data_IF_445274326418
#
_entry.id   IF_445274326418
#
_cell.length_a   1.000
_cell.length_b   1.000
_cell.length_c   1.000
_cell.angle_alpha   90.00
_cell.angle_beta   90.00
_cell.angle_gamma   90.00
#
_symmetry.space_group_name_H-M   'P 1'
#
loop_
_entity.id
_entity.type
_entity.pdbx_description
1 polymer ?
#
# COMPACT_ATOMS: atom_id res chain seq x y z
N UNK A 1 -3.13 12.62 5.56
CA UNK A 1 -2.20 11.95 5.25
C UNK A 1 -2.18 11.75 3.55
N UNK A 2 -1.29 11.19 3.11
CA UNK A 2 -1.17 10.80 1.45
C UNK A 2 -0.64 9.51 1.64
N UNK A 3 -1.39 7.84 1.64
CA UNK A 3 -0.70 7.16 1.62
C UNK A 3 0.40 6.66 0.47
N UNK A 4 -0.88 7.02 -0.90
CA UNK A 4 -0.08 6.72 -2.52
C UNK A 4 1.19 7.70 -2.41
N UNK A 5 1.14 9.02 -1.42
CA UNK A 5 2.57 9.36 -1.73
C UNK A 5 4.28 8.54 -2.01
N UNK A 6 4.83 8.98 -3.01
CA UNK A 6 5.97 8.61 -3.28
C UNK A 6 7.20 9.15 -2.72
N UNK A 7 7.34 9.84 -1.77
CA UNK A 7 8.15 10.55 -1.06
C UNK A 7 8.38 9.59 0.23
N UNK A 8 8.77 8.32 0.31
CA UNK A 8 8.77 7.64 1.48
C UNK A 8 10.51 7.24 2.12
N UNK A 9 10.72 7.09 3.05
CA UNK A 9 11.76 6.79 3.25
C UNK A 9 12.08 6.00 4.57
N UNK A 10 13.32 4.54 4.04
CA UNK A 10 13.08 3.34 4.63
C UNK A 10 14.44 3.19 5.69
N UNK A 11 14.53 2.67 6.41
CA UNK A 11 15.80 1.98 7.12
C UNK A 11 16.40 0.64 6.29
N UNK A 12 17.32 0.39 5.85
CA UNK A 12 17.81 -0.24 4.85
C UNK A 12 17.31 -1.92 5.19
N UNK A 13 17.09 -2.05 6.72
CA UNK A 13 17.16 -3.28 7.83
C UNK A 13 15.65 -3.43 7.11
N UNK A 14 14.28 -2.23 6.91
CA UNK A 14 13.38 -2.65 7.09
C UNK A 14 12.87 -3.26 5.63
N UNK A 15 13.54 -2.28 4.60
CA UNK A 15 13.80 -3.29 3.27
C UNK A 15 13.65 -4.54 3.07
N UNK A 16 15.17 -4.95 3.49
CA UNK A 16 14.59 -6.57 3.66
C UNK A 16 13.62 -7.70 4.02
N UNK A 17 12.71 -6.85 4.91
CA UNK A 17 11.33 -7.42 5.27
C UNK A 17 10.35 -7.36 3.75
N UNK A 18 10.74 -6.91 3.01
CA UNK A 18 9.63 -6.22 2.14
C UNK A 18 9.88 -7.40 0.79
N UNK A 19 8.69 -7.42 0.11
CA UNK A 19 8.87 -8.47 -0.98
C UNK A 19 8.20 -7.82 -2.18
N UNK A 20 8.44 -6.77 -2.43
CA UNK A 20 7.47 -6.18 -3.72
C UNK A 20 7.68 -6.96 -4.98
N UNK A 21 6.46 -7.07 -5.60
CA UNK A 21 6.18 -7.39 -7.06
C UNK A 21 5.32 -7.20 -8.08
N UNK A 22 4.33 -6.04 -7.18
CA UNK A 22 3.31 -5.37 -7.78
C UNK A 22 3.74 -3.96 -7.66
N UNK A 23 3.85 -3.25 -9.54
CA UNK A 23 4.67 -2.53 -10.08
C UNK A 23 3.29 -0.92 -10.36
N UNK A 24 3.83 -0.13 -10.74
CA UNK A 24 3.02 0.73 -10.96
C UNK A 24 2.23 1.24 -9.75
N UNK A 25 0.95 2.16 -9.94
CA UNK A 25 -0.05 2.78 -8.89
C UNK A 25 -0.45 1.78 -7.90
N UNK A 26 -0.51 0.44 -7.60
CA UNK A 26 -0.97 -0.53 -6.78
C UNK A 26 0.49 -1.01 -5.52
N UNK A 27 1.55 -0.57 -6.51
CA UNK A 27 2.66 -0.81 -5.43
C UNK A 27 2.62 -0.67 -3.88
N UNK A 28 2.08 0.64 -3.57
CA UNK A 28 1.71 1.27 -2.54
C UNK A 28 0.73 0.41 -1.34
N UNK A 29 -0.37 -0.62 -2.20
CA UNK A 29 -1.17 -1.23 -1.11
C UNK A 29 -0.28 -2.20 -0.60
N UNK A 30 0.37 -2.90 -1.51
CA UNK A 30 1.89 -4.22 -0.95
C UNK A 30 2.89 -3.65 -0.40
N UNK A 31 3.11 -2.63 -0.52
CA UNK A 31 4.08 -2.44 0.68
C UNK A 31 3.68 -2.15 2.22
N UNK A 32 1.82 -1.01 2.22
CA UNK A 32 1.86 -0.79 3.68
C UNK A 32 1.01 -2.45 4.11
N UNK A 33 0.37 -3.06 3.68
CA UNK A 33 0.00 -4.24 4.22
C UNK A 33 1.32 -5.30 4.62
N UNK A 34 2.69 -5.43 3.73
CA UNK A 34 3.57 -5.79 4.50
C UNK A 34 4.23 -5.48 5.42
N UNK A 35 4.66 -4.06 5.37
CA UNK A 35 4.85 -2.95 6.35
C UNK A 35 4.33 -3.12 7.65
N UNK A 36 2.88 -3.42 7.39
CA UNK A 36 1.81 -3.76 8.93
C UNK A 36 2.27 -4.98 9.49
N UNK A 37 1.95 -5.92 8.41
CA UNK A 37 1.54 -7.11 8.75
C UNK A 37 3.67 -7.57 9.91
N UNK A 38 4.65 -6.50 9.03
CA UNK A 38 6.28 -6.95 9.75
C UNK A 38 6.17 -6.24 10.90
N UNK A 39 5.04 -5.29 11.31
CA UNK A 39 4.91 -5.00 12.66
C UNK A 39 6.00 -3.53 12.79
N UNK A 40 6.08 -3.06 11.17
CA UNK A 40 7.15 -1.75 11.04
C UNK A 40 6.15 -0.60 11.59
N UNK A 41 7.25 0.09 12.03
CA UNK A 41 7.12 1.83 13.17
C UNK A 41 6.94 2.39 11.97
N UNK A 42 5.94 2.85 11.36
CA UNK A 42 5.42 4.08 10.75
C UNK A 42 5.14 5.44 11.37
N UNK A 43 5.56 6.33 10.83
CA UNK A 43 5.73 7.92 11.09
C UNK A 43 5.64 8.77 9.94
N UNK A 44 4.36 9.63 9.86
CA UNK A 44 4.00 10.50 8.86
C UNK A 44 5.09 11.58 9.21
N UNK A 45 5.61 12.46 8.49
CA UNK A 45 6.17 13.49 8.50
C UNK A 45 5.64 14.67 7.30
N UNK A 46 5.14 15.73 7.30
CA UNK A 46 4.74 16.86 6.02
C UNK A 46 5.66 17.14 5.63
N UNK A 47 5.19 17.32 4.60
CA UNK A 47 6.25 17.48 3.33
C UNK A 47 5.61 18.50 2.44
N UNK A 48 6.10 19.84 1.74
CA UNK A 48 5.25 20.61 1.02
C UNK A 48 4.85 20.04 -0.48
N UNK A 49 3.68 20.45 -0.58
CA UNK A 49 2.84 19.95 -1.94
C UNK A 49 3.55 20.20 -3.21
N UNK A 50 4.24 19.03 -3.61
CA UNK A 50 5.07 19.26 -5.21
C UNK A 50 4.24 18.93 -6.22
N UNK A 51 2.71 18.37 -6.22
CA UNK A 51 1.87 18.59 -7.32
C UNK A 51 0.88 19.56 -7.25
N UNK A 52 0.82 20.42 -8.06
CA UNK A 52 -0.19 21.28 -8.08
C UNK A 52 -1.19 21.00 -9.23
N UNK A 53 -1.06 20.04 -10.01
CA UNK A 53 -2.11 20.04 -11.11
C UNK A 53 -2.87 18.45 -10.71
N UNK A 54 -3.91 18.91 -10.62
CA UNK A 54 -5.30 18.15 -9.99
C UNK A 54 -5.36 16.96 -10.92
N UNK A 55 -5.29 17.03 -12.24
CA UNK A 55 -5.99 16.19 -13.22
C UNK A 55 -3.91 15.09 -13.31
N UNK A 56 -4.71 13.66 -13.45
CA UNK A 56 -3.45 13.16 -13.38
C UNK A 56 -4.02 11.55 -14.07
N UNK A 57 -2.74 11.10 -14.72
CA UNK A 57 -3.06 9.71 -15.54
C UNK A 57 -2.52 8.26 -14.34
N UNK A 58 -2.95 7.88 -14.45
CA UNK A 58 -2.79 6.48 -13.51
C UNK A 58 -1.93 5.50 -14.74
N UNK A 59 -2.26 5.68 -15.99
CA UNK A 59 -1.68 4.99 -17.22
C UNK A 59 -2.72 3.74 -17.85
N UNK A 60 -3.11 4.12 -19.01
CA UNK A 60 -4.14 2.47 -19.38
C UNK A 60 -5.47 2.93 -18.88
N UNK A 61 -5.11 1.58 -18.59
CA UNK A 61 -6.87 0.67 -18.02
C UNK A 61 -7.34 1.40 -16.70
N UNK A 62 -5.94 1.90 -16.17
CA UNK A 62 -6.00 2.44 -14.77
C UNK A 62 -6.37 3.94 -14.39
N UNK A 63 -6.56 4.22 -15.32
CA UNK A 63 -7.49 5.95 -15.49
C UNK A 63 -9.07 5.64 -15.55
N UNK A 64 -9.53 4.27 -15.66
CA UNK A 64 -10.84 4.26 -15.40
C UNK A 64 -10.55 3.77 -13.55
N UNK A 65 -11.62 4.68 -13.18
CA UNK A 65 -12.01 5.01 -12.09
C UNK A 65 -12.58 3.18 -11.46
N UNK A 66 -12.91 2.34 -11.63
CA UNK A 66 -13.61 1.29 -11.34
C UNK A 66 -13.19 -0.13 -11.42
N UNK A 67 -12.23 -0.22 -12.81
CA UNK A 67 -10.99 -1.17 -12.90
C UNK A 67 -10.02 -0.64 -12.34
N UNK A 68 -9.83 0.22 -11.65
CA UNK A 68 -8.45 0.95 -10.52
C UNK A 68 -8.91 0.51 -9.38
N UNK A 69 -10.47 0.15 -8.79
CA UNK A 69 -10.15 0.31 -7.76
C UNK A 69 -10.56 -1.21 -7.42
N UNK A 70 -11.26 -1.68 -8.73
CA UNK A 70 -11.05 -3.23 -8.68
C UNK A 70 -9.64 -4.12 -8.10
N UNK A 71 -8.42 -3.64 -8.87
CA UNK A 71 -7.26 -3.91 -9.55
C UNK A 71 -6.83 -3.45 -7.73
N UNK A 72 -7.16 -2.48 -7.36
CA UNK A 72 -6.95 -2.28 -5.87
C UNK A 72 -7.11 -3.25 -4.67
N UNK A 73 -8.44 -3.55 -4.80
CA UNK A 73 -9.06 -4.45 -4.01
C UNK A 73 -8.59 -6.23 -4.03
N UNK A 74 -8.25 -6.06 -5.33
CA UNK A 74 -7.42 -7.74 -6.06
C UNK A 74 -6.18 -7.83 -5.16
N UNK A 75 -5.61 -6.57 -5.33
CA UNK A 75 -3.93 -6.66 -4.52
C UNK A 75 -3.61 -6.63 -2.99
N UNK A 76 -4.67 -5.60 -2.54
CA UNK A 76 -5.01 -6.14 -1.11
C UNK A 76 -5.52 -7.56 -0.36
N UNK A 77 -6.47 -8.13 -1.55
CA UNK A 77 -7.15 -9.09 -0.95
C UNK A 77 -6.02 -10.77 -1.07
N UNK A 78 -5.48 -10.67 -1.99
CA UNK A 78 -4.05 -11.42 -2.23
C UNK A 78 -2.96 -11.40 -1.63
N UNK A 79 -2.38 -10.07 -1.06
CA UNK A 79 -1.33 -9.80 -0.30
C UNK A 79 -1.68 -10.30 1.76
N UNK A 80 -3.32 -9.88 1.61
CA UNK A 80 -3.74 -10.50 2.74
C UNK A 80 -3.51 -11.89 3.31
N UNK A 81 -3.81 -12.46 2.10
CA UNK A 81 -4.13 -13.94 2.25
C UNK A 81 -2.83 -14.97 2.12
N UNK A 82 -1.90 -13.73 1.05
CA UNK A 82 -0.47 -14.23 1.02
C UNK A 82 0.17 -13.91 2.65
N UNK A 83 -0.01 -13.20 3.75
CA UNK A 83 0.75 -12.89 4.81
C UNK A 83 -0.48 -12.93 6.16
N UNK A 84 -1.56 -14.07 5.94
CA UNK A 84 -2.53 -13.85 6.88
C UNK A 84 -1.93 -14.68 7.97
N UNK A 85 -0.57 -15.71 8.24
CA UNK A 85 -0.10 -16.10 9.20
C UNK A 85 0.62 -14.85 10.17
N UNK A 86 1.15 -13.70 9.87
CA UNK A 86 2.11 -12.88 10.00
C UNK A 86 1.18 -11.61 10.44
N UNK A 87 -0.24 -11.12 9.82
CA UNK A 87 -0.70 -10.25 9.21
C UNK A 87 -1.66 -10.66 11.05
N UNK A 88 -2.43 -11.61 11.14
CA UNK A 88 -2.76 -11.87 12.86
C UNK A 88 -2.83 -10.70 13.90
N UNK A 89 -1.62 -10.02 13.60
CA UNK A 89 -0.97 -9.53 15.17
C UNK A 89 -1.92 -7.58 14.61
N UNK A 90 -2.84 -7.34 13.55
CA UNK A 90 -3.01 -6.52 13.22
C UNK A 90 -4.68 -5.87 13.50
N UNK A 91 -5.08 -5.52 14.50
CA UNK A 91 -6.47 -5.41 15.77
C UNK A 91 -7.62 -4.91 14.51
N UNK A 92 -7.51 -4.92 13.24
CA UNK A 92 -8.45 -4.07 12.20
C UNK A 92 -8.53 -4.76 11.00
N UNK A 93 -7.88 -6.04 11.14
CA UNK A 93 -8.10 -6.81 10.19
C UNK A 93 -8.35 -8.76 10.66
N UNK A 94 -8.56 -8.45 12.12
CA UNK A 94 -9.46 -9.25 12.88
C UNK A 94 -10.93 -9.11 12.78
N UNK A 95 -11.74 -7.99 12.35
CA UNK A 95 -12.71 -7.63 12.27
C UNK A 95 -14.09 -8.70 11.49
N UNK A 96 -13.56 -9.22 10.22
CA UNK A 96 -14.22 -9.12 9.16
C UNK A 96 -14.58 -10.63 9.17
N UNK A 97 -15.40 -11.48 10.15
CA UNK A 97 -15.79 -12.94 10.32
C UNK A 97 -17.44 -12.42 11.00
N UNK A 98 -17.85 -11.35 10.36
CA UNK A 98 -19.55 -11.23 10.16
C UNK A 98 -20.42 -11.35 9.00
#
# INVERSE_FOLDING_TARGET
TDSFCGFKAYRTSALKKLRLTIDGYAMPLQLWIQAACAGMKIVEVPVPRIYLEEKRSFGGSLDDSAMRMQHYQEVIRAELDRLSADCRQIPVLQATDE
#
